data_IF_549501034677
#
_entry.id   IF_549501034677
#
_cell.length_a   1.000
_cell.length_b   1.000
_cell.length_c   1.000
_cell.angle_alpha   90.00
_cell.angle_beta   90.00
_cell.angle_gamma   90.00
#
_symmetry.space_group_name_H-M   'P 1'
#
loop_
_entity.id
_entity.type
_entity.pdbx_description
1 polymer ?
#
# COMPACT_ATOMS: atom_id res chain seq x y z
N UNK A 1 -22.98 -9.39 61.62
CA UNK A 1 -24.03 -8.43 60.24
C UNK A 1 -22.98 -7.67 59.59
N UNK A 2 -22.19 -8.27 58.65
CA UNK A 2 -20.84 -7.90 57.99
C UNK A 2 -21.90 -6.84 56.55
N UNK A 3 -22.52 -5.85 55.75
CA UNK A 3 -23.58 -5.18 55.55
C UNK A 3 -22.90 -5.99 54.20
N UNK A 4 -24.55 -6.78 53.69
CA UNK A 4 -24.53 -6.93 51.90
C UNK A 4 -23.72 -6.01 51.45
N UNK A 5 -24.43 -4.86 51.18
CA UNK A 5 -23.48 -3.73 50.68
C UNK A 5 -22.00 -3.32 50.12
N UNK A 6 -20.68 -3.92 51.07
CA UNK A 6 -19.48 -4.74 50.91
C UNK A 6 -19.78 -5.71 49.29
N UNK A 7 -20.24 -6.72 49.53
CA UNK A 7 -20.59 -7.44 48.92
C UNK A 7 -21.32 -7.03 47.51
N UNK A 8 -22.71 -5.86 47.53
CA UNK A 8 -22.56 -5.66 46.37
C UNK A 8 -21.75 -4.21 45.80
N UNK A 9 -20.85 -3.49 46.62
CA UNK A 9 -19.78 -3.15 46.24
C UNK A 9 -19.04 -3.66 45.24
N UNK A 10 -18.42 -4.96 45.59
CA UNK A 10 -17.65 -5.71 44.81
C UNK A 10 -17.75 -6.25 44.09
N UNK A 11 -18.87 -6.60 43.51
CA UNK A 11 -19.84 -7.58 42.60
C UNK A 11 -20.23 -6.55 41.58
N UNK A 12 -20.54 -5.45 41.66
CA UNK A 12 -20.38 -4.00 41.12
C UNK A 12 -19.25 -3.78 40.64
N UNK A 13 -17.96 -3.89 40.95
CA UNK A 13 -16.55 -3.79 40.22
C UNK A 13 -16.30 -5.30 39.61
N UNK A 14 -16.90 -6.33 39.86
CA UNK A 14 -16.70 -7.38 39.04
C UNK A 14 -17.66 -7.00 37.66
N UNK A 15 -19.24 -6.49 37.86
CA UNK A 15 -19.80 -6.40 36.56
C UNK A 15 -19.36 -5.68 35.34
N UNK A 16 -19.01 -4.64 36.09
CA UNK A 16 -18.27 -3.62 35.30
C UNK A 16 -17.06 -3.79 34.87
N UNK A 17 -16.16 -5.09 35.48
CA UNK A 17 -14.92 -5.93 34.44
C UNK A 17 -15.47 -6.41 33.36
N UNK A 18 -16.92 -7.52 33.62
CA UNK A 18 -16.67 -8.43 32.71
C UNK A 18 -18.18 -7.76 31.32
N UNK A 19 -19.00 -6.82 31.24
CA UNK A 19 -19.34 -6.53 30.50
C UNK A 19 -18.69 -6.24 29.06
N UNK A 20 -19.05 -6.51 27.92
CA UNK A 20 -18.03 -6.70 26.83
C UNK A 20 -17.09 -5.68 26.41
N UNK A 21 -15.65 -5.95 26.73
CA UNK A 21 -15.16 -5.04 26.62
C UNK A 21 -14.25 -5.54 25.12
N UNK A 22 -13.62 -4.64 24.44
CA UNK A 22 -12.80 -4.67 23.52
C UNK A 22 -12.12 -5.27 23.88
N UNK A 23 -11.58 -6.42 22.93
CA UNK A 23 -10.10 -7.25 23.05
C UNK A 23 -9.55 -5.99 23.36
N UNK A 24 -8.09 -6.75 24.83
CA UNK A 24 -6.75 -5.57 24.36
C UNK A 24 -6.13 -6.28 23.39
N UNK A 25 -5.64 -4.99 22.63
CA UNK A 25 -4.92 -5.49 21.57
C UNK A 25 -3.26 -4.62 22.06
N UNK A 26 -2.10 -4.83 21.59
CA UNK A 26 -0.85 -3.98 21.45
C UNK A 26 -0.75 -2.46 20.57
N UNK A 27 -1.38 -2.91 19.87
CA UNK A 27 -2.26 -1.25 18.69
C UNK A 27 -4.12 -1.31 18.31
N UNK A 28 -4.15 -0.03 18.29
CA UNK A 28 -5.87 -0.38 17.49
C UNK A 28 -5.01 -0.46 16.06
N UNK A 29 -4.18 -0.35 15.36
CA UNK A 29 -4.02 -0.20 14.02
C UNK A 29 -2.10 -1.00 13.82
N UNK A 30 -2.08 -2.21 13.12
CA UNK A 30 -0.76 -2.11 11.97
C UNK A 30 -1.32 -1.96 11.00
N UNK A 31 0.01 -0.68 10.37
CA UNK A 31 0.11 -0.69 9.00
C UNK A 31 1.14 -1.39 8.49
N UNK A 32 1.09 -2.15 7.59
CA UNK A 32 2.49 -2.59 6.61
C UNK A 32 2.69 -1.98 5.67
N UNK A 33 4.03 -1.52 5.70
CA UNK A 33 4.42 -0.47 4.17
C UNK A 33 4.67 0.93 4.87
N UNK A 34 6.21 1.19 4.70
CA UNK A 34 6.48 2.69 4.72
C UNK A 34 6.52 3.45 3.69
N UNK A 35 6.18 3.17 2.76
CA UNK A 35 5.96 3.98 1.58
C UNK A 35 4.89 5.45 1.60
N UNK A 36 4.57 6.26 1.06
CA UNK A 36 3.69 7.32 0.89
C UNK A 36 2.96 6.80 1.79
N UNK A 37 1.76 5.93 1.21
CA UNK A 37 0.35 5.44 1.71
C UNK A 37 0.36 4.97 3.10
N UNK A 38 1.46 4.33 3.54
CA UNK A 38 1.11 3.99 4.80
C UNK A 38 2.01 4.59 5.77
N UNK A 39 2.49 5.77 5.46
CA UNK A 39 2.73 6.89 6.59
C UNK A 39 1.63 8.14 6.27
N UNK A 40 1.03 8.12 5.44
CA UNK A 40 0.00 9.05 5.62
C UNK A 40 -1.00 8.47 6.31
N UNK A 41 -1.23 7.15 6.35
CA UNK A 41 -2.66 6.30 6.55
C UNK A 41 -2.08 6.35 8.78
N UNK A 42 -0.81 6.50 8.77
CA UNK A 42 0.14 6.15 10.10
C UNK A 42 -0.39 7.81 10.89
N UNK A 43 -0.02 8.63 9.76
CA UNK A 43 -0.50 9.98 10.22
C UNK A 43 -1.72 10.31 10.62
N UNK A 44 -2.14 9.60 9.52
CA UNK A 44 -3.92 9.82 9.94
C UNK A 44 -4.29 8.88 11.27
N UNK A 45 -4.15 8.19 11.84
CA UNK A 45 -4.72 7.22 12.91
C UNK A 45 -4.12 8.24 14.13
N UNK A 46 -2.67 8.58 13.87
CA UNK A 46 -2.10 9.23 15.13
C UNK A 46 -2.87 10.67 15.21
N UNK A 47 -3.08 11.53 14.50
CA UNK A 47 -3.53 12.89 14.71
C UNK A 47 -5.09 12.35 15.62
N UNK A 48 -5.46 11.44 15.33
CA UNK A 48 -6.84 11.61 16.31
C UNK A 48 -6.42 10.30 17.66
N UNK A 49 -5.16 10.11 18.01
CA UNK A 49 -4.86 9.61 18.95
C UNK A 49 -4.90 7.64 19.27
N UNK A 50 -5.16 7.18 17.80
CA UNK A 50 -5.03 5.99 17.63
C UNK A 50 -3.94 5.27 17.76
N UNK A 51 -3.52 4.73 18.71
CA UNK A 51 -2.24 3.84 19.13
C UNK A 51 -2.02 2.95 17.73
N UNK A 52 -1.25 3.36 16.46
CA UNK A 52 -0.59 2.65 15.29
C UNK A 52 0.75 2.58 15.20
N UNK A 53 1.07 1.04 14.68
CA UNK A 53 2.47 0.80 14.31
C UNK A 53 2.28 0.66 12.84
N UNK A 54 3.58 1.25 12.38
CA UNK A 54 3.66 1.24 10.91
C UNK A 54 5.34 0.25 10.99
N UNK A 55 4.80 -0.89 10.26
CA UNK A 55 5.85 -2.11 9.84
C UNK A 55 6.57 -1.70 8.57
N UNK A 56 7.81 -1.31 8.39
CA UNK A 56 8.30 -1.05 7.26
C UNK A 56 9.70 -2.26 7.00
N UNK A 57 9.85 -2.66 5.90
CA UNK A 57 10.61 -3.37 5.32
C UNK A 57 12.08 -2.62 4.25
N UNK A 58 11.79 -1.14 4.12
CA UNK A 58 12.66 -0.55 3.49
C UNK A 58 12.72 -0.59 2.09
N UNK A 59 11.78 -1.68 1.37
CA UNK A 59 11.56 -1.46 0.18
C UNK A 59 10.65 -1.03 -0.40
N UNK A 60 11.19 -0.09 -1.29
CA UNK A 60 10.27 1.32 -2.01
C UNK A 60 10.11 0.87 -3.51
N UNK A 61 9.50 1.01 -4.35
CA UNK A 61 9.28 1.08 -5.46
C UNK A 61 9.84 1.89 -6.63
N UNK A 62 9.73 3.23 -5.53
CA UNK A 62 10.43 4.43 -6.03
C UNK A 62 11.84 4.75 -5.58
N UNK A 63 12.29 3.27 -4.90
CA UNK A 63 13.53 3.54 -4.20
C UNK A 63 14.52 3.73 -5.38
N UNK A 64 14.91 3.24 -6.44
CA UNK A 64 15.71 3.25 -7.51
C UNK A 64 15.90 4.79 -8.00
N UNK A 65 14.79 5.27 -8.32
CA UNK A 65 14.82 6.74 -8.96
C UNK A 65 15.43 7.70 -7.87
N UNK A 66 16.17 8.88 -8.36
CA UNK A 66 16.77 9.82 -8.09
C UNK A 66 16.27 10.97 -7.39
N UNK A 67 14.84 11.19 -7.75
CA UNK A 67 14.05 12.37 -7.25
C UNK A 67 12.75 11.95 -7.66
N UNK A 68 11.68 12.45 -7.07
CA UNK A 68 10.23 12.49 -7.36
C UNK A 68 9.55 13.62 -7.59
N UNK A 69 8.71 13.34 -8.82
CA UNK A 69 8.46 14.88 -9.45
C UNK A 69 6.50 14.85 -9.03
N UNK A 70 5.81 15.46 -9.54
CA UNK A 70 4.68 15.79 -9.02
C UNK A 70 3.95 15.77 -7.98
N UNK A 71 4.97 16.19 -7.26
CA UNK A 71 4.23 15.99 -5.16
C UNK A 71 4.44 17.48 -4.67
N UNK A 72 3.69 18.19 -4.63
CA UNK A 72 3.08 19.58 -4.25
C UNK A 72 3.68 19.38 -3.69
N UNK A 73 5.27 20.71 -3.55
CA UNK A 73 5.96 21.13 -2.12
C UNK A 73 7.17 20.42 -2.43
N UNK A 74 7.08 19.08 -2.91
CA UNK A 74 8.49 18.02 -2.89
C UNK A 74 8.83 17.71 -4.50
N UNK A 75 8.64 18.30 -5.13
CA UNK A 75 8.79 18.22 -6.51
C UNK A 75 10.39 18.67 -6.71
N UNK A 76 10.69 17.48 -7.38
CA UNK A 76 12.48 17.11 -7.05
C UNK A 76 13.25 16.94 -6.19
N UNK A 77 12.10 16.29 -5.23
CA UNK A 77 12.73 15.50 -4.07
C UNK A 77 13.13 13.97 -4.08
N UNK A 78 14.10 13.91 -3.55
CA UNK A 78 15.18 12.33 -3.19
C UNK A 78 14.20 11.87 -2.77
N UNK A 79 13.16 10.73 -3.03
CA UNK A 79 11.81 9.84 -2.55
C UNK A 79 12.52 9.45 -1.05
N UNK A 80 13.70 8.96 -0.47
CA UNK A 80 14.07 9.15 0.56
C UNK A 80 14.11 10.00 1.50
N UNK A 81 14.18 11.20 1.11
CA UNK A 81 14.14 12.50 1.92
C UNK A 81 12.86 12.82 1.94
N UNK A 82 12.27 12.79 1.57
CA UNK A 82 10.30 12.48 1.88
C UNK A 82 10.12 11.81 2.57
N UNK A 83 10.32 10.43 2.60
CA UNK A 83 10.09 9.53 3.42
C UNK A 83 11.03 10.04 4.75
N UNK A 84 12.28 10.33 5.00
CA UNK A 84 12.42 10.83 6.09
C UNK A 84 12.13 11.69 6.92
N UNK A 85 11.56 13.34 6.38
CA UNK A 85 10.95 14.35 6.07
C UNK A 85 9.62 14.22 7.06
N UNK A 86 8.95 12.76 6.60
CA UNK A 86 7.35 12.46 6.92
C UNK A 86 7.74 11.69 8.22
N UNK A 87 8.37 11.08 8.46
CA UNK A 87 9.00 9.97 10.13
C UNK A 87 8.87 10.58 10.68
N UNK A 88 9.59 12.11 10.50
CA UNK A 88 10.18 13.47 12.01
C UNK A 88 8.91 14.10 12.06
N UNK A 89 8.26 14.11 11.03
CA UNK A 89 7.04 14.96 11.51
C UNK A 89 5.97 13.85 12.29
N UNK A 90 5.86 12.80 12.00
CA UNK A 90 4.35 11.63 12.04
C UNK A 90 5.14 11.08 13.73
N UNK A 91 6.40 11.59 13.93
CA UNK A 91 7.02 10.92 14.93
C UNK A 91 6.93 11.84 16.59
N UNK A 92 6.38 13.01 16.05
CA UNK A 92 5.58 14.12 17.17
C UNK A 92 4.39 13.94 18.12
N UNK A 93 3.93 12.53 17.03
CA UNK A 93 2.74 11.96 18.02
C UNK A 93 2.95 10.99 18.30
N UNK A 94 2.70 10.95 20.09
CA UNK A 94 3.40 9.70 20.76
C UNK A 94 2.34 8.17 20.83
N UNK A 95 1.39 8.59 20.18
CA UNK A 95 0.82 7.12 19.43
C UNK A 95 0.68 6.44 18.09
N UNK A 96 2.42 7.17 17.52
CA UNK A 96 2.86 6.51 16.09
C UNK A 96 4.22 5.52 16.72
N UNK A 97 4.40 4.42 16.44
CA UNK A 97 5.05 3.45 16.41
C UNK A 97 5.75 3.50 15.04
N UNK A 98 7.00 2.95 15.02
CA UNK A 98 7.64 2.64 13.36
C UNK A 98 8.44 1.48 14.01
N UNK A 99 8.26 0.61 13.15
CA UNK A 99 9.21 -0.58 13.27
C UNK A 99 9.90 -0.90 11.98
N UNK A 100 11.04 -1.04 12.12
CA UNK A 100 11.85 -1.35 10.86
C UNK A 100 11.94 -2.59 10.34
N UNK A 101 10.60 -3.80 10.51
CA UNK A 101 10.68 -4.95 10.21
C UNK A 101 9.98 -5.77 9.53
N UNK A 102 9.98 -6.11 8.34
CA UNK A 102 8.68 -6.71 7.35
C UNK A 102 8.04 -8.09 8.24
N UNK A 103 6.76 -7.89 7.65
CA UNK A 103 5.69 -8.83 8.15
C UNK A 103 5.87 -10.05 7.30
N UNK A 104 5.73 -10.91 7.69
CA UNK A 104 5.68 -12.24 7.39
C UNK A 104 4.22 -13.08 6.89
N UNK A 105 3.05 -13.10 8.06
CA UNK A 105 2.40 -13.35 7.85
C UNK A 105 1.06 -12.43 9.03
N UNK A 106 -0.13 -12.53 8.46
CA UNK A 106 -1.46 -11.88 9.08
C UNK A 106 -2.30 -12.75 9.27
N UNK A 107 -3.30 -13.03 10.54
CA UNK A 107 -4.07 -13.77 10.91
C UNK A 107 -5.32 -13.67 11.20
N UNK A 108 -6.52 -13.23 11.35
CA UNK A 108 -7.59 -12.86 12.06
C UNK A 108 -7.93 -14.13 13.03
N UNK A 109 -7.89 -13.87 14.21
CA UNK A 109 -8.54 -14.42 15.51
C UNK A 109 -9.75 -14.49 15.74
N UNK A 110 -10.08 -15.78 16.22
CA UNK A 110 -11.45 -16.33 16.47
C UNK A 110 -11.65 -15.11 18.14
N UNK A 111 -12.47 -15.01 18.16
CA UNK A 111 -12.70 -13.47 19.22
C UNK A 111 -13.37 -14.85 20.55
N UNK A 112 -13.85 -15.97 19.74
CA UNK A 112 -14.54 -16.65 21.08
C UNK A 112 -13.23 -17.26 21.67
N UNK A 113 -11.77 -17.37 21.31
CA UNK A 113 -10.90 -17.99 21.64
C UNK A 113 -9.97 -16.72 22.60
N UNK A 114 -10.44 -15.44 22.37
CA UNK A 114 -9.62 -14.65 23.21
C UNK A 114 -10.22 -14.39 24.72
N UNK A 115 -11.59 -14.44 24.27
CA UNK A 115 -12.75 -13.84 25.10
C UNK A 115 -13.86 -15.01 24.95
N UNK A 116 -14.11 -16.34 25.75
CA UNK A 116 -15.67 -16.96 25.96
C UNK A 116 -16.77 -16.02 26.05
N UNK A 117 -16.78 -14.88 26.47
CA UNK A 117 -18.50 -14.66 26.83
C UNK A 117 -18.76 -13.46 25.86
N UNK A 118 -17.72 -13.23 25.03
CA UNK A 118 -17.74 -11.77 23.30
C UNK A 118 -19.01 -12.18 22.87
N UNK A 119 -20.51 -12.32 23.26
CA UNK A 119 -21.54 -12.25 22.56
C UNK A 119 -21.55 -11.16 21.34
N UNK A 120 -20.95 -11.23 20.34
CA UNK A 120 -21.31 -10.39 18.77
C UNK A 120 -20.98 -9.25 19.39
N UNK A 121 -19.68 -8.71 18.93
CA UNK A 121 -19.35 -7.38 18.49
C UNK A 121 -18.56 -7.80 17.21
N UNK A 122 -19.22 -6.57 16.11
CA UNK A 122 -18.53 -6.11 14.92
C UNK A 122 -17.31 -6.20 14.76
N UNK A 123 -16.29 -6.38 15.98
CA UNK A 123 -15.04 -5.98 16.39
C UNK A 123 -14.23 -7.33 15.67
N UNK A 124 -12.92 -6.65 15.02
CA UNK A 124 -11.95 -7.65 14.25
C UNK A 124 -10.80 -8.04 15.14
N UNK A 125 -10.07 -8.42 15.12
CA UNK A 125 -8.73 -8.99 15.90
C UNK A 125 -7.20 -9.82 14.75
N UNK A 126 -6.10 -9.06 14.72
CA UNK A 126 -5.45 -9.48 14.12
C UNK A 126 -3.76 -10.08 14.62
N UNK A 127 -3.54 -11.01 14.61
CA UNK A 127 -2.30 -11.21 14.60
C UNK A 127 -1.20 -11.06 13.49
N UNK A 128 -0.22 -10.16 13.60
CA UNK A 128 0.68 -10.03 12.52
C UNK A 128 2.19 -10.72 13.26
N UNK A 129 2.54 -11.21 12.06
CA UNK A 129 4.14 -11.82 12.72
C UNK A 129 5.05 -11.36 12.14
N UNK A 130 6.22 -10.63 12.55
CA UNK A 130 7.18 -10.21 11.57
C UNK A 130 8.71 -11.43 11.60
N UNK A 131 9.66 -11.09 10.80
CA UNK A 131 10.86 -11.76 10.30
C UNK A 131 11.48 -12.00 11.12
N UNK A 132 11.27 -12.19 12.16
CA UNK A 132 12.12 -12.44 13.51
C UNK A 132 11.26 -13.71 14.21
N UNK A 133 9.91 -13.75 14.09
CA UNK A 133 8.63 -14.22 14.55
C UNK A 133 8.23 -13.61 15.74
N UNK A 134 8.31 -12.14 16.29
CA UNK A 134 7.34 -11.86 17.09
C UNK A 134 6.31 -11.60 16.62
N UNK A 135 5.29 -11.84 17.35
CA UNK A 135 3.85 -11.16 17.25
C UNK A 135 3.09 -9.99 17.53
N UNK A 136 2.65 -9.40 17.01
CA UNK A 136 1.43 -8.31 17.46
C UNK A 136 0.28 -8.65 17.28
N UNK A 137 -0.35 -7.53 17.64
CA UNK A 137 -2.38 -8.00 17.58
C UNK A 137 -2.61 -6.04 17.49
N UNK A 138 -3.92 -6.40 16.51
CA UNK A 138 -4.67 -5.01 16.47
C UNK A 138 -5.85 -4.99 16.06
N UNK A 139 -6.61 -4.30 16.28
CA UNK A 139 -8.41 -4.24 15.48
C UNK A 139 -8.30 -4.07 13.79
N UNK A 140 -7.61 -3.61 13.30
CA UNK A 140 -6.93 -2.99 11.93
C UNK A 140 -5.97 -3.61 11.14
N UNK A 141 -6.09 -3.67 10.34
CA UNK A 141 -4.71 -3.64 9.42
C UNK A 141 -4.93 -2.93 8.24
N UNK A 142 -4.04 -2.01 7.88
CA UNK A 142 -3.60 -1.24 6.85
C UNK A 142 -2.72 -1.87 5.76
N UNK A 143 -2.94 -2.61 4.53
CA UNK A 143 -1.79 -3.16 3.81
C UNK A 143 -1.52 -1.92 2.69
N UNK A 144 -0.47 -1.24 2.83
CA UNK A 144 0.38 -0.60 2.23
C UNK A 144 1.83 -0.91 1.79
N UNK A 145 1.33 -2.27 1.18
CA UNK A 145 2.74 -2.98 0.40
C UNK A 145 2.87 -2.55 -0.57
N UNK A 146 2.78 -2.11 -1.53
CA UNK A 146 3.02 -1.88 -2.27
C UNK A 146 3.02 -2.71 -3.65
N UNK A 147 3.43 -2.46 -4.85
CA UNK A 147 4.12 -3.22 -6.13
C UNK A 147 5.32 -3.32 -6.58
N UNK A 148 5.55 -4.52 -7.03
CA UNK A 148 7.25 -4.60 -7.68
C UNK A 148 6.96 -4.56 -9.63
N UNK A 149 7.76 -3.63 -10.11
CA UNK A 149 7.75 -4.19 -11.40
C UNK A 149 8.93 -5.35 -11.94
N UNK A 150 8.17 -6.03 -12.52
CA UNK A 150 8.43 -7.54 -13.44
C UNK A 150 9.44 -7.18 -14.69
N UNK A 151 10.49 -6.79 -14.44
CA UNK A 151 11.46 -6.37 -15.37
C UNK A 151 11.95 -7.58 -16.05
N UNK A 152 12.24 -7.69 -17.69
CA UNK A 152 12.73 -8.36 -18.37
C UNK A 152 14.31 -8.78 -17.82
N UNK A 153 14.86 -9.99 -18.21
CA UNK A 153 16.41 -10.35 -17.90
C UNK A 153 17.26 -9.92 -19.03
N UNK A 154 16.72 -8.92 -19.78
CA UNK A 154 17.49 -8.01 -21.17
C UNK A 154 19.03 -7.45 -20.48
N UNK A 155 20.22 -7.78 -20.21
CA UNK A 155 20.91 -7.10 -20.38
C UNK A 155 21.08 -5.67 -20.24
N UNK A 156 21.38 -4.72 -19.07
CA UNK A 156 21.43 -3.49 -18.74
C UNK A 156 19.97 -3.13 -18.48
N UNK A 157 18.55 -3.13 -18.51
CA UNK A 157 17.79 -2.94 -18.37
C UNK A 157 17.09 -2.84 -16.61
N UNK A 158 17.84 -3.92 -16.01
CA UNK A 158 17.42 -3.90 -14.45
C UNK A 158 17.98 -2.36 -13.56
N UNK A 159 19.44 -2.87 -14.42
CA UNK A 159 20.14 -1.49 -13.75
C UNK A 159 19.79 -0.22 -13.89
N UNK A 160 19.36 -0.36 -15.06
CA UNK A 160 18.76 1.39 -15.85
C UNK A 160 17.24 2.07 -15.28
N UNK A 161 16.25 0.54 -14.95
CA UNK A 161 15.15 1.01 -14.41
C UNK A 161 14.88 2.27 -12.91
N UNK A 162 14.67 3.34 -13.04
CA UNK A 162 14.70 4.32 -12.35
C UNK A 162 15.72 5.16 -12.55
N UNK A 163 16.74 4.81 -13.60
CA UNK A 163 17.61 5.88 -14.14
C UNK A 163 17.96 5.85 -15.45
N UNK A 164 17.11 6.73 -16.18
CA UNK A 164 16.98 6.85 -17.32
C UNK A 164 15.68 5.64 -18.50
N UNK A 165 15.12 4.91 -17.63
CA UNK A 165 14.03 3.59 -18.42
C UNK A 165 12.82 3.63 -16.85
N UNK A 166 12.02 4.27 -17.23
CA UNK A 166 10.99 4.63 -17.10
C UNK A 166 9.45 4.20 -17.02
N UNK A 167 8.63 3.82 -16.01
CA UNK A 167 6.98 3.49 -16.19
C UNK A 167 5.99 4.71 -16.39
N UNK A 168 6.43 6.15 -16.18
CA UNK A 168 5.56 7.12 -15.88
C UNK A 168 6.06 8.14 -16.38
N UNK A 169 5.42 8.85 -17.87
CA UNK A 169 5.78 10.33 -18.12
C UNK A 169 5.47 11.24 -17.35
N UNK A 170 4.65 11.31 -16.16
CA UNK A 170 4.49 12.52 -15.35
C UNK A 170 5.37 12.60 -14.35
N UNK A 171 6.23 11.30 -13.78
CA UNK A 171 7.54 11.25 -13.29
C UNK A 171 8.35 11.58 -13.05
N UNK A 172 8.92 11.59 -14.60
CA UNK A 172 9.93 11.26 -14.96
C UNK A 172 10.16 11.92 -16.67
N UNK A 173 8.94 12.22 -16.89
CA UNK A 173 8.77 12.47 -18.85
C UNK A 173 9.64 14.07 -19.09
N UNK A 174 9.41 15.16 -18.01
CA UNK A 174 9.92 16.55 -18.00
C UNK A 174 11.16 16.91 -18.05
N UNK A 175 12.14 15.63 -17.31
CA UNK A 175 13.47 16.04 -17.04
C UNK A 175 14.50 15.53 -18.68
N UNK A 176 13.17 14.58 -19.59
CA UNK A 176 13.66 14.10 -20.82
C UNK A 176 13.09 14.64 -21.57
N UNK A 177 12.41 15.76 -21.85
CA UNK A 177 11.31 16.33 -22.88
C UNK A 177 12.50 17.08 -23.86
N UNK A 178 12.31 16.82 -25.63
CA UNK A 178 12.79 17.26 -26.38
C UNK A 178 14.11 16.78 -26.58
N UNK A 179 14.08 15.40 -25.68
CA UNK A 179 15.13 14.25 -26.27
C UNK A 179 14.66 13.30 -26.79
N UNK A 180 15.50 12.14 -27.78
CA UNK A 180 15.30 10.90 -28.46
C UNK A 180 14.95 9.78 -27.23
N UNK A 181 13.42 9.76 -27.53
CA UNK A 181 12.81 8.89 -26.36
C UNK A 181 12.57 7.61 -27.26
N UNK A 182 12.80 6.40 -26.53
CA UNK A 182 12.48 5.20 -26.73
C UNK A 182 11.15 4.83 -25.61
N UNK A 183 10.47 3.90 -26.44
CA UNK A 183 9.17 2.99 -26.07
C UNK A 183 9.28 1.71 -25.87
N UNK A 184 9.63 1.11 -24.42
CA UNK A 184 9.44 -0.59 -24.83
C UNK A 184 8.54 -1.51 -24.19
N UNK A 185 7.68 -2.29 -25.18
CA UNK A 185 6.62 -2.74 -24.99
C UNK A 185 5.84 -3.18 -25.86
N UNK A 186 4.67 -3.50 -25.99
CA UNK A 186 4.02 -4.93 -26.79
C UNK A 186 2.91 -3.48 -27.86
N UNK A 187 3.22 -3.98 -29.30
CA UNK A 187 2.06 -2.87 -29.92
C UNK A 187 0.91 -1.91 -29.74
N UNK A 188 0.19 -2.77 -28.60
CA UNK A 188 -1.16 -1.49 -28.15
C UNK A 188 -0.73 -0.71 -26.79
N UNK A 189 0.40 -1.08 -26.16
CA UNK A 189 1.17 -0.13 -25.15
C UNK A 189 1.46 1.06 -25.67
N UNK A 190 2.31 0.63 -26.55
CA UNK A 190 3.20 1.84 -27.70
C UNK A 190 1.97 2.62 -28.22
N UNK A 191 0.86 2.39 -28.32
CA UNK A 191 0.17 3.75 -29.34
C UNK A 191 -0.71 4.25 -28.26
N UNK A 192 -0.65 3.99 -26.73
CA UNK A 192 -1.28 4.84 -25.71
C UNK A 192 0.23 5.77 -25.06
N UNK A 193 1.52 4.93 -24.99
CA UNK A 193 2.37 5.58 -24.65
C UNK A 193 2.84 6.84 -25.40
N UNK A 194 3.07 6.77 -26.72
CA UNK A 194 3.01 7.92 -27.73
C UNK A 194 2.08 8.86 -27.47
N UNK A 195 0.90 8.21 -27.54
CA UNK A 195 0.13 9.89 -27.52
C UNK A 195 0.53 10.58 -26.16
N UNK A 196 0.37 9.90 -24.67
CA UNK A 196 1.18 9.97 -23.38
C UNK A 196 2.08 11.83 -23.24
N UNK A 197 3.21 11.22 -24.06
CA UNK A 197 4.04 11.71 -24.52
C UNK A 197 4.09 12.73 -25.19
N UNK A 198 3.25 13.06 -26.16
CA UNK A 198 3.24 13.93 -27.40
C UNK A 198 3.71 15.09 -27.16
N UNK A 199 3.21 16.02 -26.55
CA UNK A 199 4.10 16.93 -25.95
C UNK A 199 5.28 17.55 -25.37
N UNK A 200 5.84 16.25 -24.88
CA UNK A 200 7.18 16.01 -24.30
C UNK A 200 8.12 15.32 -25.68
N UNK A 201 7.95 14.83 -26.59
CA UNK A 201 9.03 14.40 -27.76
C UNK A 201 8.27 14.42 -28.51
N UNK A 202 9.49 14.68 -29.81
CA UNK A 202 9.10 14.40 -31.36
C UNK A 202 9.80 13.31 -32.24
N UNK A 203 11.42 12.95 -31.34
CA UNK A 203 12.01 11.79 -32.09
C UNK A 203 11.40 10.43 -30.74
N UNK A 204 10.63 10.13 -31.33
CA UNK A 204 10.10 8.65 -30.70
C UNK A 204 10.66 7.49 -31.67
N UNK A 205 11.23 6.17 -31.33
CA UNK A 205 11.40 5.01 -31.30
C UNK A 205 10.49 4.39 -30.26
N UNK A 206 9.40 3.44 -30.94
CA UNK A 206 9.04 2.36 -30.09
C UNK A 206 9.02 0.87 -30.56
N UNK A 207 9.98 0.04 -29.57
CA UNK A 207 10.99 -1.29 -29.78
C UNK A 207 10.10 -2.06 -29.45
N UNK A 208 9.84 -2.88 -30.23
CA UNK A 208 8.53 -3.82 -30.10
C UNK A 208 9.47 -5.60 -29.82
N UNK A 209 10.22 -5.57 -30.32
CA UNK A 209 11.36 -6.73 -29.92
C UNK A 209 10.32 -8.25 -30.44
N UNK A 210 10.55 -8.07 -31.84
CA UNK A 210 9.62 -8.85 -33.00
C UNK A 210 8.27 -8.90 -32.43
N UNK A 211 7.44 -8.76 -31.67
CA UNK A 211 6.43 -8.67 -31.49
C UNK A 211 5.48 -8.19 -32.87
N UNK A 212 5.92 -7.21 -33.74
CA UNK A 212 5.50 -6.38 -34.80
C UNK A 212 5.34 -7.43 -35.92
N UNK A 213 3.91 -7.97 -35.83
CA UNK A 213 3.70 -9.24 -37.48
C UNK A 213 2.19 -9.01 -37.93
N UNK A 214 1.89 -9.61 -39.14
CA UNK A 214 0.91 -9.14 -39.64
C UNK A 214 -0.47 -9.82 -38.62
N UNK A 215 -0.20 -10.68 -38.18
CA UNK A 215 -1.35 -10.85 -37.08
C UNK A 215 -1.77 -9.98 -35.86
N UNK A 216 -1.08 -9.60 -35.11
CA UNK A 216 -0.54 -8.50 -34.29
C UNK A 216 -1.23 -7.37 -35.00
N UNK A 217 -0.71 -7.10 -35.85
CA UNK A 217 -1.61 -5.56 -36.54
C UNK A 217 -3.29 -5.32 -37.17
N UNK A 218 -3.51 -6.65 -37.74
CA UNK A 218 -4.16 -7.27 -37.89
C UNK A 218 -5.44 -7.22 -36.37
N UNK A 219 -4.93 -7.48 -35.12
CA UNK A 219 -5.87 -7.74 -33.83
C UNK A 219 -5.47 -5.85 -33.39
N UNK A 220 -4.66 -5.46 -33.29
CA UNK A 220 -4.34 -4.11 -32.59
C UNK A 220 -5.79 -2.73 -33.71
N UNK A 221 -5.19 -3.42 -35.39
CA UNK A 221 -6.50 -2.48 -36.00
C UNK A 221 -7.95 -2.80 -35.63
N UNK A 222 -8.73 -3.47 -35.10
CA UNK A 222 -9.80 -4.30 -34.72
C UNK A 222 -9.97 -3.21 -33.11
N UNK A 223 -8.93 -2.98 -32.65
CA UNK A 223 -9.07 -2.27 -31.22
C UNK A 223 -9.07 -0.42 -31.01
N UNK A 224 -7.81 -0.09 -32.74
CA UNK A 224 -7.86 0.94 -32.50
C UNK A 224 -7.22 1.29 -33.99
N UNK A 225 -8.68 1.43 -34.61
CA UNK A 225 -8.25 1.18 -36.39
C UNK A 225 -7.77 2.55 -36.90
N UNK A 226 -7.20 3.47 -35.74
CA UNK A 226 -6.50 4.64 -36.67
C UNK A 226 -4.76 4.61 -35.90
N UNK A 227 -4.40 3.66 -35.23
CA UNK A 227 -3.01 3.12 -34.48
C UNK A 227 -1.74 3.88 -35.50
N UNK A 228 -1.95 3.66 -36.63
CA UNK A 228 -0.90 3.41 -37.79
C UNK A 228 -1.03 5.07 -38.06
N UNK A 229 -1.72 5.75 -38.00
CA UNK A 229 -1.67 7.13 -38.00
C UNK A 229 -1.72 8.34 -37.58
N UNK A 230 -1.70 7.77 -35.86
CA UNK A 230 -1.43 8.21 -34.82
C UNK A 230 -0.26 8.10 -34.71
N UNK A 231 0.63 6.92 -34.66
CA UNK A 231 2.16 6.64 -34.84
C UNK A 231 2.70 8.00 -35.91
N UNK A 232 2.38 7.69 -37.02
CA UNK A 232 2.96 9.15 -38.06
C UNK A 232 2.46 10.04 -37.91
N UNK A 233 1.32 11.01 -37.19
CA UNK A 233 1.40 12.02 -36.81
C UNK A 233 2.53 12.77 -35.63
N UNK A 234 2.39 11.29 -34.50
CA UNK A 234 3.51 12.11 -33.61
C UNK A 234 4.87 12.01 -34.54
N UNK A 235 5.24 11.32 -35.26
CA UNK A 235 6.71 10.97 -36.19
C UNK A 235 7.38 9.57 -35.01
N UNK A 236 6.31 8.89 -34.71
CA UNK A 236 6.83 7.47 -34.13
C UNK A 236 7.33 6.48 -34.89
N UNK A 237 8.82 5.83 -34.90
CA UNK A 237 8.78 5.00 -35.45
C UNK A 237 8.63 3.32 -35.04
N UNK A 238 8.62 2.69 -35.67
CA UNK A 238 8.40 1.18 -34.80
C UNK A 238 10.33 0.60 -35.64
N UNK A 239 10.82 -0.25 -34.17
CA UNK A 239 11.81 -0.60 -34.10
C UNK A 239 11.52 -2.01 -33.76
N UNK A 240 11.56 -3.13 -34.57
CA UNK A 240 11.45 -4.62 -34.58
C UNK A 240 12.16 -5.77 -34.32
N UNK A 241 13.01 -5.01 -34.65
CA UNK A 241 14.42 -5.81 -34.51
C UNK A 241 14.46 -6.46 -32.73
N UNK A 242 15.00 -7.84 -32.59
CA UNK A 242 15.25 -8.31 -31.16
C UNK A 242 16.33 -7.25 -30.48
N UNK A 243 16.11 -6.95 -29.63
CA UNK A 243 16.89 -6.56 -28.52
C UNK A 243 17.99 -7.45 -27.86
N UNK A 244 19.10 -6.98 -27.80
CA UNK A 244 20.11 -8.18 -27.07
C UNK A 244 20.41 -7.20 -26.34
N UNK A 245 20.86 -6.05 -25.73
CA UNK A 245 21.04 -5.27 -24.67
C UNK A 245 20.58 -3.91 -24.83
N UNK A 246 20.60 -3.08 -23.62
CA UNK A 246 20.25 -1.59 -23.16
C UNK A 246 21.51 -1.12 -22.54
N UNK A 247 22.78 -0.57 -23.25
CA UNK A 247 23.58 -0.27 -22.26
C UNK A 247 23.65 0.91 -21.96
N UNK A 248 23.98 1.74 -21.18
CA UNK A 248 23.86 3.22 -20.25
C UNK A 248 25.58 3.54 -20.78
N UNK A 249 25.81 4.63 -21.67
CA UNK A 249 26.55 5.20 -21.98
C UNK A 249 27.21 6.78 -21.39
N UNK A 250 26.29 7.14 -21.25
CA UNK A 250 26.46 8.48 -20.08
C UNK A 250 25.30 8.49 -19.19
N UNK A 251 25.64 9.31 -17.88
CA UNK A 251 24.79 9.24 -17.30
C UNK A 251 24.33 10.63 -16.92
N UNK A 252 22.95 10.79 -16.83
CA UNK A 252 22.12 12.21 -16.64
C UNK A 252 22.21 12.94 -15.37
N UNK A 253 22.62 11.92 -14.56
CA UNK A 253 22.76 12.23 -13.37
C UNK A 253 24.55 13.31 -13.06
N UNK A 254 25.18 12.94 -13.82
CA UNK A 254 26.35 13.46 -13.96
C UNK A 254 26.28 14.84 -15.46
N UNK A 255 25.48 14.78 -15.75
CA UNK A 255 25.28 15.50 -17.39
C UNK A 255 24.21 15.42 -17.19
N UNK A 256 23.97 16.97 -16.68
CA UNK A 256 22.46 17.69 -16.76
C UNK A 256 22.56 18.83 -16.70
N UNK A 257 21.71 19.87 -16.95
CA UNK A 257 21.20 21.34 -16.80
C UNK A 257 20.99 21.50 -15.22
N UNK A 258 21.82 22.42 -14.82
CA UNK A 258 21.69 22.98 -13.86
C UNK A 258 21.18 24.03 -13.25
N UNK A 259 20.55 24.62 -14.84
CA UNK A 259 19.94 26.20 -14.51
C UNK A 259 18.51 25.95 -15.06
N UNK A 260 17.82 25.97 -14.44
CA UNK A 260 16.09 25.92 -14.16
C UNK A 260 15.28 25.15 -14.86
N UNK A 261 15.65 24.38 -15.60
CA UNK A 261 15.14 23.49 -16.52
C UNK A 261 15.49 22.01 -16.04
N UNK A 262 16.27 21.35 -15.18
CA UNK A 262 16.09 20.30 -14.72
C UNK A 262 16.34 18.94 -16.11
N UNK A 263 16.92 19.34 -16.87
CA UNK A 263 17.39 18.05 -17.52
C UNK A 263 18.30 17.18 -17.45
N UNK A 264 17.93 16.55 -17.83
CA UNK A 264 18.88 15.01 -17.39
C UNK A 264 19.12 14.39 -19.32
N UNK A 265 20.63 14.22 -19.47
CA UNK A 265 21.30 14.06 -20.80
C UNK A 265 21.79 12.74 -20.16
N UNK A 266 20.94 11.48 -20.14
CA UNK A 266 20.98 10.42 -20.16
C UNK A 266 21.55 9.59 -22.02
N UNK A 267 22.08 8.56 -21.85
CA UNK A 267 22.36 8.18 -23.23
C UNK A 267 22.75 6.73 -23.51
N UNK A 268 21.87 6.28 -23.75
CA UNK A 268 21.85 4.53 -23.68
C UNK A 268 22.21 3.93 -25.42
N UNK A 269 22.87 2.90 -25.20
CA UNK A 269 22.80 2.71 -26.62
C UNK A 269 22.39 1.20 -26.58
N UNK A 270 21.12 1.19 -27.65
CA UNK A 270 20.15 -0.57 -27.96
C UNK A 270 21.12 -1.12 -29.11
N UNK A 271 21.44 -2.11 -28.48
CA UNK A 271 21.82 -3.41 -29.05
C UNK A 271 20.98 -4.37 -29.65
N UNK A 272 21.27 -4.70 -31.22
CA UNK A 272 20.14 -5.75 -32.08
C UNK A 272 20.87 -6.87 -31.42
N UNK A 273 20.44 -7.94 -32.32
CA UNK A 273 20.34 -9.33 -32.38
C UNK A 273 21.36 -9.41 -33.70
N UNK A 274 21.51 -8.16 -34.91
CA UNK A 274 21.70 -7.67 -35.88
C UNK A 274 21.40 -6.51 -36.47
N UNK A 275 22.76 -5.75 -37.09
CA UNK A 275 22.75 -4.51 -37.73
C UNK A 275 23.42 -3.59 -36.16
N UNK A 276 23.04 -1.98 -37.22
CA UNK A 276 24.05 -0.99 -36.14
C UNK A 276 22.83 -0.89 -34.82
N UNK A 277 23.45 -0.45 -34.01
CA UNK A 277 22.51 -0.08 -32.80
C UNK A 277 22.19 1.30 -32.64
N UNK A 278 21.45 1.57 -31.95
CA UNK A 278 20.77 3.25 -31.99
C UNK A 278 20.94 3.67 -30.76
N UNK A 279 20.94 4.92 -30.76
CA UNK A 279 21.23 5.47 -29.15
C UNK A 279 19.99 6.56 -29.21
N UNK A 280 19.42 6.36 -27.87
CA UNK A 280 18.21 7.27 -27.06
C UNK A 280 18.29 8.07 -25.68
N UNK A 281 18.01 8.84 -25.18
CA UNK A 281 18.29 9.34 -24.21
C UNK A 281 17.42 8.70 -22.34
N UNK A 282 16.33 8.35 -23.27
CA UNK A 282 15.35 7.67 -21.76
C UNK A 282 14.42 6.73 -22.96
N UNK A 283 13.73 5.77 -21.76
CA UNK A 283 12.89 4.73 -22.15
C UNK A 283 11.51 5.01 -21.50
N UNK A 284 10.62 4.90 -21.76
CA UNK A 284 9.25 4.25 -21.34
C UNK A 284 9.19 2.72 -21.56
N UNK A 285 8.31 2.11 -20.61
CA UNK A 285 7.95 1.58 -20.23
C UNK A 285 6.38 0.57 -19.75
N UNK A 286 5.94 -0.16 -19.87
CA UNK A 286 4.88 -0.61 -19.35
C UNK A 286 4.73 -2.32 -19.19
N UNK A 287 5.79 -2.63 -18.44
CA UNK A 287 5.87 -4.00 -18.02
C UNK A 287 5.21 -4.29 -16.83
N UNK A 288 4.71 -5.59 -16.95
CA UNK A 288 3.60 -6.36 -15.91
C UNK A 288 4.20 -6.05 -14.57
N UNK A 289 3.79 -5.45 -13.35
CA UNK A 289 3.60 -5.45 -12.21
C UNK A 289 3.14 -6.38 -11.09
N UNK A 290 3.52 -6.60 -10.53
CA UNK A 290 2.95 -8.02 -9.17
C UNK A 290 3.18 -6.97 -7.71
N UNK A 291 2.04 -8.08 -6.72
CA UNK A 291 1.90 -7.82 -5.49
C UNK A 291 3.80 -7.92 -4.81
N UNK A 292 4.16 -6.75 -4.62
CA UNK A 292 5.54 -7.30 -3.31
C UNK A 292 4.78 -8.29 -2.45
N UNK A 293 3.84 -8.12 -1.81
CA UNK A 293 3.78 -8.84 -0.43
C UNK A 293 2.31 -10.08 -0.75
N UNK A 294 3.18 -11.33 -0.33
CA UNK A 294 2.06 -12.73 -0.14
C UNK A 294 0.89 -12.62 0.71
N UNK A 295 0.91 -11.63 2.16
CA UNK A 295 -0.41 -10.97 2.81
C UNK A 295 -1.43 -10.92 2.38
N UNK A 296 -2.10 -10.48 1.11
CA UNK A 296 -3.42 -9.90 0.48
C UNK A 296 -3.63 -11.59 0.03
N UNK A 297 -2.65 -12.44 -0.72
CA UNK A 297 -3.07 -13.91 -0.73
C UNK A 297 -3.64 -15.05 0.32
N UNK A 298 -2.65 -14.72 1.46
CA UNK A 298 -2.79 -15.30 2.71
C UNK A 298 -3.79 -15.30 3.48
N UNK A 299 -4.72 -13.58 3.60
CA UNK A 299 -5.63 -13.08 4.08
C UNK A 299 -7.01 -13.76 3.21
N UNK A 300 -6.83 -14.35 1.38
CA UNK A 300 -7.62 -14.81 0.98
C UNK A 300 -8.49 -13.36 0.55
N UNK A 301 -7.79 -12.21 0.04
CA UNK A 301 -8.43 -11.16 0.17
C UNK A 301 -8.65 -11.26 -1.71
N UNK A 302 -10.47 -10.16 -1.73
CA UNK A 302 -10.68 -10.28 -3.57
C UNK A 302 -9.63 -9.27 -4.20
N UNK A 303 -8.75 -10.24 -5.18
CA UNK A 303 -8.38 -9.27 -6.13
C UNK A 303 -9.08 -8.81 -7.69
N UNK A 304 -8.52 -7.88 -8.21
CA UNK A 304 -8.77 -7.10 -9.25
C UNK A 304 -7.51 -6.98 -10.19
N UNK A 305 -7.48 -7.17 -11.31
CA UNK A 305 -6.40 -6.93 -11.65
C UNK A 305 -4.57 -7.21 -11.60
N UNK A 306 -4.77 -8.07 -10.61
CA UNK A 306 -3.47 -8.15 -10.00
C UNK A 306 -3.51 -7.62 -8.43
N UNK A 307 -4.26 -6.62 -8.28
CA UNK A 307 -4.18 -5.91 -7.19
C UNK A 307 -5.43 -6.07 -6.12
N UNK A 308 -5.21 -5.87 -4.99
CA UNK A 308 -6.25 -5.81 -3.64
C UNK A 308 -7.77 -5.43 -4.11
N UNK A 309 -9.01 -6.10 -3.99
CA UNK A 309 -10.15 -5.11 -4.19
C UNK A 309 -10.40 -4.29 -3.67
N UNK A 310 -10.37 -3.25 -3.81
CA UNK A 310 -11.25 -1.84 -2.87
C UNK A 310 -12.35 -1.43 -3.20
N UNK A 311 -12.69 -1.79 -4.78
CA UNK A 311 -13.90 -1.25 -5.14
C UNK A 311 -15.40 -1.21 -4.68
N UNK A 312 -15.29 -2.14 -3.91
CA UNK A 312 -16.46 -3.18 -4.12
C UNK A 312 -17.01 -2.26 -2.25
N UNK A 313 -15.71 -1.80 -1.70
CA UNK A 313 -16.65 -1.22 0.04
C UNK A 313 -15.75 0.43 -0.44
N UNK A 314 -16.59 0.63 0.23
CA UNK A 314 -16.08 2.32 0.69
C UNK A 314 -14.81 2.07 1.60
N UNK A 315 -14.18 3.86 1.17
CA UNK A 315 -12.79 4.38 2.29
C UNK A 315 -11.74 2.86 2.49
N UNK A 316 -11.51 2.25 1.20
CA UNK A 316 -10.59 1.43 0.84
C UNK A 316 -10.39 0.14 1.54
N UNK A 317 -11.37 -0.24 2.44
CA UNK A 317 -12.06 -1.81 2.66
C UNK A 317 -11.73 -2.60 2.12
N UNK A 318 -11.00 -3.75 1.88
CA UNK A 318 -11.08 -4.97 1.34
C UNK A 318 -12.34 -5.96 1.75
N UNK A 319 -12.45 -6.75 1.25
CA UNK A 319 -13.47 -7.94 1.07
C UNK A 319 -13.53 -8.48 2.98
N UNK A 320 -12.49 -8.58 3.71
CA UNK A 320 -12.09 -8.91 4.69
C UNK A 320 -12.48 -7.87 5.82
N UNK A 321 -13.18 -7.80 6.97
CA UNK A 321 -13.69 -6.88 7.69
C UNK A 321 -12.61 -6.17 8.33
N UNK A 322 -12.41 -5.13 8.60
CA UNK A 322 -11.40 -4.53 9.15
C UNK A 322 -9.97 -4.60 8.67
N UNK A 323 -9.64 -5.02 7.29
CA UNK A 323 -8.32 -5.09 6.75
C UNK A 323 -8.74 -4.38 5.52
N UNK A 324 -7.90 -2.96 5.15
CA UNK A 324 -8.11 -2.13 4.16
C UNK A 324 -6.31 -2.09 3.47
N UNK A 325 -6.72 -1.77 2.34
CA UNK A 325 -5.70 -1.88 1.42
C UNK A 325 -5.29 0.23 0.28
N UNK A 326 -4.13 0.02 0.58
CA UNK A 326 -4.11 1.52 0.42
C UNK A 326 -2.21 1.88 -0.96
N UNK A 327 -2.37 2.84 -1.78
CA UNK A 327 -1.60 2.51 -2.14
C UNK A 327 -1.07 1.79 -3.53
N UNK A 328 -0.11 1.61 -4.22
CA UNK A 328 0.29 1.03 -5.43
C UNK A 328 -0.53 -0.74 -5.39
N UNK A 329 -0.76 -1.38 -3.79
CA UNK A 329 -1.19 -2.71 -3.87
C UNK A 329 -2.82 -2.77 -4.00
N UNK A 330 -3.41 -1.65 -4.14
CA UNK A 330 -4.74 -1.75 -4.30
C UNK A 330 -5.40 -1.49 -5.71
N UNK A 331 -6.49 -1.59 -5.98
CA UNK A 331 -7.33 -1.39 -6.99
C UNK A 331 -7.70 0.06 -7.44
N UNK A 332 -7.97 0.73 -6.76
CA UNK A 332 -8.30 2.51 -6.62
C UNK A 332 -7.66 2.99 -7.47
N UNK A 333 -7.02 2.29 -8.84
CA UNK A 333 -6.62 3.43 -10.45
C UNK A 333 -5.71 4.47 -10.44
N UNK A 334 -5.09 4.43 -9.11
CA UNK A 334 -3.48 5.28 -9.74
C UNK A 334 -2.34 4.79 -9.10
N UNK A 335 -1.19 4.75 -9.51
CA UNK A 335 -0.50 4.13 -8.96
C UNK A 335 1.21 5.51 -9.03
N UNK A 336 0.74 6.48 -8.04
CA UNK A 336 1.30 7.83 -8.23
C UNK A 336 1.51 8.08 -6.19
N UNK A 337 2.34 9.11 -6.10
CA UNK A 337 2.69 9.18 -4.73
C UNK A 337 1.26 10.04 -4.09
N UNK A 338 0.54 11.13 -5.22
CA UNK A 338 -0.22 11.94 -4.62
C UNK A 338 -1.73 11.10 -3.99
N UNK A 339 -1.75 10.14 -4.98
CA UNK A 339 -3.01 8.75 -4.69
C UNK A 339 -3.04 8.02 -3.33
N UNK A 340 -1.30 7.79 -3.32
CA UNK A 340 -1.29 6.71 -2.38
C UNK A 340 -1.26 7.46 -1.15
N UNK A 341 -0.49 8.87 -1.01
CA UNK A 341 -1.34 9.44 0.42
C UNK A 341 -2.55 9.73 0.61
N UNK A 342 -3.54 10.27 -0.51
CA UNK A 342 -4.96 9.87 -0.41
C UNK A 342 -5.42 8.69 -0.17
N UNK A 343 -5.18 7.16 -0.26
CA UNK A 343 -5.84 6.14 -0.07
C UNK A 343 -5.50 5.59 1.30
N UNK A 344 -4.08 6.39 1.80
CA UNK A 344 -3.46 6.16 3.27
C UNK A 344 -4.53 6.79 3.86
N UNK A 345 -4.59 8.06 4.18
CA UNK A 345 -5.79 9.22 4.60
C UNK A 345 -7.05 8.72 4.06
N UNK A 346 -7.42 8.13 3.43
CA UNK A 346 -8.95 7.89 3.31
C UNK A 346 -9.16 6.72 3.74
N UNK A 347 -8.39 5.63 4.12
CA UNK A 347 -7.86 3.98 5.49
C UNK A 347 -8.07 4.77 6.58
N UNK A 348 -7.01 5.43 6.93
CA UNK A 348 -7.12 6.07 8.40
C UNK A 348 -8.53 6.82 8.89
N UNK A 349 -9.58 7.73 7.59
CA UNK A 349 -10.81 8.30 8.34
C UNK A 349 -11.61 7.51 8.50
N UNK A 350 -11.81 6.11 7.80
CA UNK A 350 -12.70 4.85 7.73
C UNK A 350 -12.23 4.44 8.95
N UNK A 351 -11.24 3.76 8.85
CA UNK A 351 -11.19 2.93 9.92
C UNK A 351 -10.90 3.56 11.55
N UNK A 352 -10.86 4.83 12.09
CA UNK A 352 -11.15 5.58 13.29
C UNK A 352 -12.50 5.47 13.69
N UNK A 353 -13.23 6.07 12.37
CA UNK A 353 -15.00 6.02 12.44
C UNK A 353 -15.33 4.87 12.94
N UNK A 354 -15.06 3.76 11.72
CA UNK A 354 -15.12 2.07 12.41
C UNK A 354 -14.98 1.85 13.74
N UNK A 355 -13.59 1.67 14.37
CA UNK A 355 -13.38 1.78 15.32
C UNK A 355 -14.20 2.60 16.56
N UNK A 356 -14.66 3.64 16.31
CA UNK A 356 -15.61 4.61 16.94
C UNK A 356 -16.46 3.70 17.71
N UNK A 357 -17.33 3.28 15.98
CA UNK A 357 -18.75 2.82 16.33
C UNK A 357 -18.45 1.58 17.29
N UNK A 358 -17.44 0.85 16.58
CA UNK A 358 -17.55 -0.54 17.79
C UNK A 358 -17.15 -0.36 19.36
N UNK A 359 -16.70 0.81 19.69
CA UNK A 359 -16.36 1.70 21.04
C UNK A 359 -17.79 1.70 21.52
N UNK A 360 -18.50 2.64 20.65
CA UNK A 360 -20.25 3.08 21.12
C UNK A 360 -20.55 2.12 21.44
N UNK A 361 -20.59 1.14 20.54
CA UNK A 361 -21.10 -0.18 20.65
C UNK A 361 -21.16 -0.94 21.94
N UNK A 362 -19.72 -1.34 22.06
CA UNK A 362 -19.30 -1.69 23.52
C UNK A 362 -19.82 -1.12 24.23
N UNK A 363 -19.80 0.11 24.94
CA UNK A 363 -20.16 1.28 25.64
C UNK A 363 -21.51 1.14 26.04
N UNK A 364 -22.56 1.46 24.92
CA UNK A 364 -23.64 1.20 24.88
C UNK A 364 -23.97 -0.22 25.80
N UNK A 365 -23.71 -1.37 25.28
CA UNK A 365 -23.94 -2.83 25.61
C UNK A 365 -23.25 -2.91 27.23
N UNK A 366 -22.45 -2.56 27.35
CA UNK A 366 -22.29 -2.39 29.29
C UNK A 366 -23.39 -1.54 30.05
N UNK A 367 -24.20 -0.59 28.97
CA UNK A 367 -24.92 0.20 30.30
C UNK A 367 -26.21 -0.23 29.90
N UNK A 368 -26.75 -1.04 28.98
CA UNK A 368 -27.93 -2.03 29.13
C UNK A 368 -28.28 -2.95 30.03
N UNK A 369 -27.39 -3.65 30.44
CA UNK A 369 -27.42 -4.20 31.78
C UNK A 369 -28.31 -3.74 32.87
N UNK A 370 -29.51 -4.08 33.27
CA UNK A 370 -30.15 -4.11 34.15
C UNK A 370 -28.91 -3.97 35.64
N UNK A 371 -28.96 -3.45 37.03
CA UNK A 371 -28.43 -4.21 38.39
C UNK A 371 -28.86 -5.28 38.20
N UNK A 372 -29.92 -5.73 38.30
CA UNK A 372 -30.25 -7.50 38.63
C UNK A 372 -29.77 -8.60 37.57
N UNK A 373 -29.65 -8.15 36.27
CA UNK A 373 -29.49 -8.81 35.00
C UNK A 373 -27.31 -9.10 35.15
N UNK A 374 -26.71 -7.54 35.55
CA UNK A 374 -25.58 -7.72 36.41
C UNK A 374 -24.93 -8.89 37.38
N UNK A 375 -26.00 -8.69 38.15
CA UNK A 375 -25.68 -9.55 39.37
C UNK A 375 -26.10 -10.96 38.99
N UNK A 376 -26.96 -11.43 38.18
CA UNK A 376 -27.16 -12.78 38.12
C UNK A 376 -26.17 -13.53 37.02
N UNK A 377 -25.41 -12.28 36.60
CA UNK A 377 -24.74 -13.21 35.06
C UNK A 377 -23.42 -13.22 36.21
N UNK A 378 -22.84 -12.50 37.28
CA UNK A 378 -22.12 -12.01 37.93
C UNK A 378 -21.93 -13.38 38.89
N UNK A 379 -22.99 -13.87 39.33
CA UNK A 379 -23.54 -15.30 40.26
C UNK A 379 -23.45 -16.10 39.17
N UNK A 380 -23.39 -16.52 38.23
CA UNK A 380 -23.44 -17.41 36.92
C UNK A 380 -21.74 -17.46 36.65
N UNK A 381 -21.03 -16.60 36.32
CA UNK A 381 -19.78 -16.74 35.94
C UNK A 381 -18.34 -17.07 37.71
N UNK A 382 -18.71 -16.32 38.61
CA UNK A 382 -18.18 -16.52 39.86
C UNK A 382 -18.41 -17.89 40.35
N UNK A 383 -19.21 -18.30 40.56
CA UNK A 383 -19.97 -19.92 40.80
C UNK A 383 -20.11 -19.37 41.91
N UNK A 384 -20.78 -20.09 43.06
CA UNK A 384 -21.27 -20.24 43.75
C UNK A 384 -20.38 -20.38 45.29
N UNK A 385 -18.85 -20.84 44.81
CA UNK A 385 -17.76 -21.33 45.63
C UNK A 385 -17.87 -20.35 46.64
N UNK A 386 -17.77 -19.24 46.22
CA UNK A 386 -17.13 -18.35 47.62
C UNK A 386 -17.82 -17.75 48.50
N UNK A 387 -19.52 -18.14 48.69
CA UNK A 387 -20.62 -17.42 49.51
C UNK A 387 -20.05 -19.37 50.14
N UNK A 388 -20.37 -20.87 49.58
CA UNK A 388 -19.72 -21.89 50.12
C UNK A 388 -18.43 -21.59 50.98
N UNK A 389 -17.49 -21.07 50.73
CA UNK A 389 -16.49 -20.73 51.33
C UNK A 389 -16.71 -20.31 52.69
N UNK A 390 -17.45 -18.98 52.64
CA UNK A 390 -17.91 -18.03 53.51
C UNK A 390 -19.12 -19.22 54.10
N UNK A 391 -19.90 -19.64 53.87
CA UNK A 391 -20.88 -20.31 55.28
C UNK A 391 -19.72 -21.36 55.71
N UNK A 392 -18.62 -22.05 54.97
CA UNK A 392 -17.72 -22.62 55.91
C UNK A 392 -16.80 -22.53 56.99
N UNK A 393 -16.57 -20.79 56.89
CA UNK A 393 -16.19 -20.38 57.43
C UNK A 393 -16.75 -19.15 58.48
N UNK A 394 -18.09 -19.37 58.79
CA UNK A 394 -18.80 -19.42 60.24
C UNK A 394 -19.20 -20.45 60.80
N UNK A 395 -18.38 -21.86 60.79
CA UNK A 395 -18.52 -22.85 61.61
C UNK A 395 -17.27 -22.84 62.63
#
# INVERSE_FOLDING_TARGET
MTPKSFYTFLLGLATLALAATLPPTDYDVIIVGGGPAGLSALSGFSRVRRRAALFDSHEYRNGPTREMHDVIGNDGTPPAKFRALAREQISRYDTATFIDREILSIEQQQLADLEPNLTTTTTTVFRATDATGASYTARKIVLGTGLVDVLPTTPGLQESFGKGIFWCPWCDGYEHRDQPLGILGTLPHIVSSVLEISTLNTDIIAFVNGSHTEPADAALTLQTPHWKAQLAASNARIENRTIAAIERVQDGGRVHDDRARDQQFDVFRVRFTEGEPVLRNAFLTNFETAQRSRIPAQLGLDMKDGKVDTSVYSGMRTSVPGVFAVGDCNSDGSTNVPHAMFSGKRAAVYGHVEMAREESAAAIAKRGLSRRAMEKETERIIGNELEDLWDRAKV
#
